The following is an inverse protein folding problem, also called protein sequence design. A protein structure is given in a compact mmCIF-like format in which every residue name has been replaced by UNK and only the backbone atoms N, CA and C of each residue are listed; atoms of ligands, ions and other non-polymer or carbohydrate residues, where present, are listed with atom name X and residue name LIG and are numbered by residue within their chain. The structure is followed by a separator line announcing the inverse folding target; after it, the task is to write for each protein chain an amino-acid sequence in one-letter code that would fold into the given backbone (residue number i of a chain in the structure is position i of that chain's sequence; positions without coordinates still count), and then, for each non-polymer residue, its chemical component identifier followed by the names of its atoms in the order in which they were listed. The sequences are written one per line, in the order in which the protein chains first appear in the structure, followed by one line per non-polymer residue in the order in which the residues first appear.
data_IF_983265915712
#
_entry.id   IF_983265915712
#
_cell.length_a   1.000
_cell.length_b   1.000
_cell.length_c   1.000
_cell.angle_alpha   90.00
_cell.angle_beta   90.00
_cell.angle_gamma   90.00
#
_symmetry.space_group_name_H-M   'P 1'
#
loop_
_entity.id
_entity.type
_entity.pdbx_description
1 polymer ?
#
# COMPACT_ATOMS: atom_id res chain seq x y z
N UNK A 1 -24.62 -38.84 38.93
CA UNK A 1 -25.38 -37.82 38.14
C UNK A 1 -23.88 -36.68 37.78
N UNK A 2 -23.92 -36.86 36.93
CA UNK A 2 -22.98 -35.79 36.14
C UNK A 2 -23.54 -34.92 35.67
N UNK A 3 -23.25 -33.73 36.38
CA UNK A 3 -23.82 -32.49 35.61
C UNK A 3 -23.30 -31.88 34.26
N UNK A 4 -23.47 -32.22 33.44
CA UNK A 4 -23.01 -31.41 32.22
C UNK A 4 -23.36 -30.26 31.91
N UNK A 5 -22.23 -29.50 33.09
CA UNK A 5 -22.24 -28.11 33.16
C UNK A 5 -21.01 -27.88 31.67
N UNK A 6 -21.56 -28.36 30.51
CA UNK A 6 -21.01 -27.80 29.60
C UNK A 6 -20.72 -26.48 29.25
N UNK A 7 -20.19 -25.15 29.74
CA UNK A 7 -20.13 -23.89 29.65
C UNK A 7 -20.57 -23.57 27.79
N UNK A 8 -21.81 -23.57 28.13
CA UNK A 8 -22.52 -23.05 27.18
C UNK A 8 -21.72 -21.20 26.65
N UNK A 9 -21.38 -21.45 25.58
CA UNK A 9 -21.48 -19.77 24.85
C UNK A 9 -22.55 -19.24 25.02
N UNK A 10 -22.38 -18.06 25.47
CA UNK A 10 -23.33 -17.22 25.67
C UNK A 10 -23.98 -16.83 24.45
N UNK A 11 -25.29 -16.23 24.15
CA UNK A 11 -25.86 -16.38 23.07
C UNK A 11 -25.24 -14.66 22.07
N UNK A 12 -25.31 -13.79 23.38
CA UNK A 12 -23.97 -12.84 22.81
C UNK A 12 -22.78 -13.22 22.64
N UNK A 13 -22.08 -13.75 23.11
CA UNK A 13 -20.81 -13.87 22.74
C UNK A 13 -20.40 -14.51 21.95
N UNK A 14 -21.64 -15.30 20.61
CA UNK A 14 -22.02 -16.17 19.74
C UNK A 14 -22.08 -14.97 18.40
N UNK A 15 -23.21 -14.58 18.88
CA UNK A 15 -23.33 -13.26 17.69
C UNK A 15 -21.97 -12.46 17.36
N UNK A 16 -21.03 -11.81 18.73
CA UNK A 16 -20.08 -10.96 18.90
C UNK A 16 -18.90 -12.11 18.06
N UNK A 17 -18.69 -12.81 18.38
CA UNK A 17 -18.18 -13.82 17.55
C UNK A 17 -18.05 -14.05 16.26
N UNK A 18 -19.28 -14.28 16.02
CA UNK A 18 -19.77 -14.12 14.26
C UNK A 18 -19.23 -12.88 13.64
N UNK A 19 -19.71 -11.82 14.80
CA UNK A 19 -19.83 -10.59 13.76
C UNK A 19 -18.27 -10.18 13.62
N UNK A 20 -17.06 -10.46 14.49
CA UNK A 20 -15.99 -10.32 14.15
C UNK A 20 -15.40 -11.64 13.44
N UNK A 21 -15.57 -12.61 13.11
CA UNK A 21 -15.41 -13.50 12.03
C UNK A 21 -15.52 -12.69 10.40
N UNK A 22 -16.65 -12.14 10.08
CA UNK A 22 -16.95 -11.47 9.20
C UNK A 22 -16.05 -10.29 9.09
N UNK A 23 -15.70 -9.71 9.99
CA UNK A 23 -15.06 -8.33 9.72
C UNK A 23 -13.39 -8.33 9.95
N UNK A 24 -13.41 -9.77 10.03
CA UNK A 24 -11.73 -10.39 9.77
C UNK A 24 -11.31 -10.86 8.53
N UNK A 25 -12.68 -11.37 8.19
CA UNK A 25 -12.75 -12.13 6.57
C UNK A 25 -12.89 -11.55 5.52
N UNK A 26 -13.54 -10.17 5.77
CA UNK A 26 -13.58 -8.62 4.89
C UNK A 26 -11.79 -8.37 5.24
N UNK A 27 -11.25 -7.44 6.38
CA UNK A 27 -10.38 -7.06 6.28
C UNK A 27 -9.29 -7.99 5.83
N UNK A 28 -8.98 -8.91 5.60
CA UNK A 28 -8.05 -9.87 4.67
C UNK A 28 -8.39 -9.84 3.42
N UNK A 29 -9.31 -9.64 2.87
CA UNK A 29 -9.96 -9.30 1.31
C UNK A 29 -9.35 -8.22 0.70
N UNK A 30 -9.31 -7.22 2.08
CA UNK A 30 -9.08 -5.70 1.87
C UNK A 30 -7.50 -5.83 1.90
N UNK A 31 -6.68 -6.52 2.60
CA UNK A 31 -5.40 -6.32 2.73
C UNK A 31 -4.82 -7.08 1.58
N UNK A 32 -5.21 -8.06 0.76
CA UNK A 32 -5.13 -8.69 -0.24
C UNK A 32 -5.18 -7.92 -1.79
N UNK A 33 -6.21 -7.08 -1.59
CA UNK A 33 -6.02 -6.27 -2.67
C UNK A 33 -5.58 -5.24 -2.70
N UNK A 34 -4.50 -4.75 -1.48
CA UNK A 34 -3.76 -3.54 -1.02
C UNK A 34 -2.42 -4.05 -1.35
N UNK A 35 -2.01 -5.57 -1.12
CA UNK A 35 -1.22 -6.13 -1.88
C UNK A 35 -0.66 -6.17 -3.56
N UNK A 36 -2.15 -6.46 -4.11
CA UNK A 36 -1.94 -6.97 -5.30
C UNK A 36 -1.93 -5.35 -6.24
N UNK A 37 -2.35 -3.77 -5.13
CA UNK A 37 -2.90 -2.61 -5.54
C UNK A 37 -1.00 -2.47 -5.89
N UNK A 38 -0.34 -2.77 -4.64
CA UNK A 38 0.93 -2.29 -4.12
C UNK A 38 1.77 -2.89 -5.25
N UNK A 39 1.43 -4.25 -5.31
CA UNK A 39 2.57 -5.21 -6.42
C UNK A 39 2.24 -4.65 -8.13
N UNK A 40 0.80 -4.03 -8.05
CA UNK A 40 0.62 -3.16 -9.91
C UNK A 40 1.88 -1.94 -10.13
N UNK A 41 1.33 -1.55 -8.84
CA UNK A 41 2.54 0.12 -8.73
C UNK A 41 3.50 -0.30 -8.75
N UNK A 42 4.31 -1.41 -8.02
CA UNK A 42 5.37 -1.64 -7.86
C UNK A 42 6.33 -2.00 -9.74
N UNK A 43 5.12 -3.05 -10.13
CA UNK A 43 5.64 -3.35 -11.65
C UNK A 43 5.39 -1.96 -12.48
N UNK A 44 4.55 -1.42 -12.68
CA UNK A 44 4.54 0.27 -13.10
C UNK A 44 5.91 0.91 -12.75
N UNK A 45 6.35 0.76 -11.81
CA UNK A 45 7.52 1.49 -11.64
C UNK A 45 8.47 1.13 -12.23
N UNK A 46 9.10 -0.15 -12.46
CA UNK A 46 9.87 -0.84 -13.12
C UNK A 46 10.00 -0.23 -14.36
N UNK A 47 8.91 -0.88 -14.76
CA UNK A 47 8.66 -0.46 -16.18
C UNK A 47 8.99 1.23 -16.67
N UNK A 48 9.13 1.95 -15.79
CA UNK A 48 10.05 3.09 -15.99
C UNK A 48 11.22 3.58 -15.59
N UNK A 49 11.59 2.41 -15.29
CA UNK A 49 13.07 2.39 -15.02
C UNK A 49 13.93 2.63 -16.22
N UNK A 50 13.33 1.71 -17.07
CA UNK A 50 14.15 1.94 -19.00
C UNK A 50 13.75 3.27 -19.34
N UNK A 51 12.92 3.44 -19.06
CA UNK A 51 12.56 5.25 -19.77
C UNK A 51 13.65 6.03 -18.78
N UNK A 52 13.74 6.06 -17.70
CA UNK A 52 14.89 7.04 -17.34
C UNK A 52 16.48 6.51 -17.63
N UNK A 53 16.61 5.34 -18.15
CA UNK A 53 17.73 5.04 -18.55
C UNK A 53 18.01 5.66 -20.12
N UNK A 54 16.79 5.29 -21.03
CA UNK A 54 16.81 6.20 -21.75
C UNK A 54 17.26 7.77 -21.97
N UNK A 55 16.20 8.58 -21.20
CA UNK A 55 16.59 10.02 -21.23
C UNK A 55 18.08 10.62 -20.86
N UNK A 56 18.45 9.29 -19.73
CA UNK A 56 20.24 9.94 -19.44
C UNK A 56 20.97 9.80 -20.64
N UNK A 57 20.36 9.55 -21.20
CA UNK A 57 21.34 8.46 -23.14
C UNK A 57 21.37 9.42 -23.52
N UNK A 58 19.56 10.52 -23.90
CA UNK A 58 19.28 11.29 -24.41
C UNK A 58 19.78 12.61 -24.06
N UNK A 59 20.04 12.58 -22.83
CA UNK A 59 21.03 14.03 -22.08
C UNK A 59 22.23 14.17 -22.38
N UNK A 60 22.75 12.93 -23.05
CA UNK A 60 24.58 12.84 -23.04
C UNK A 60 24.51 13.44 -24.12
N UNK A 61 23.54 13.24 -25.13
CA UNK A 61 23.26 12.87 -26.67
C UNK A 61 23.44 14.68 -27.03
N UNK A 62 22.16 15.00 -26.42
CA UNK A 62 21.95 16.81 -26.68
C UNK A 62 22.93 17.09 -26.07
N UNK A 63 23.56 17.18 -24.79
CA UNK A 63 25.07 17.92 -24.52
C UNK A 63 26.45 18.13 -25.52
N UNK A 64 26.24 17.45 -26.54
CA UNK A 64 27.13 17.38 -27.30
C UNK A 64 26.73 18.26 -28.70
N UNK A 65 25.25 18.98 -28.53
CA UNK A 65 24.74 19.74 -29.74
C UNK A 65 24.57 21.00 -29.44
N UNK A 66 26.15 21.68 -29.85
CA UNK A 66 25.36 23.52 -29.55
C UNK A 66 24.16 23.97 -29.58
N UNK A 67 23.25 23.28 -30.49
CA UNK A 67 22.48 24.14 -30.53
C UNK A 67 21.49 23.89 -29.90
N UNK A 68 21.65 23.06 -29.28
CA UNK A 68 20.48 22.50 -28.29
C UNK A 68 20.72 22.67 -27.02
N UNK A 69 21.32 23.50 -26.21
CA UNK A 69 21.48 23.96 -25.02
C UNK A 69 19.89 23.92 -23.83
N UNK A 70 19.77 24.85 -24.33
CA UNK A 70 18.02 24.89 -23.46
C UNK A 70 17.44 23.71 -23.48
N UNK A 71 17.36 22.60 -24.25
CA UNK A 71 16.40 21.59 -24.07
C UNK A 71 17.69 20.61 -23.19
N UNK A 72 18.74 20.29 -23.57
CA UNK A 72 20.03 19.78 -22.79
C UNK A 72 19.49 20.13 -21.08
N UNK A 73 19.26 21.59 -20.78
CA UNK A 73 18.86 22.17 -19.61
C UNK A 73 17.10 21.54 -18.81
N UNK A 74 16.67 21.53 -19.92
CA UNK A 74 15.08 20.93 -19.87
C UNK A 74 14.86 19.12 -19.32
N UNK A 75 15.67 18.72 -20.30
CA UNK A 75 15.94 17.43 -20.13
C UNK A 75 16.93 16.85 -18.93
N UNK A 76 17.78 17.78 -18.39
CA UNK A 76 18.45 17.36 -17.12
C UNK A 76 17.39 17.56 -16.22
N UNK A 77 16.54 18.70 -16.16
CA UNK A 77 15.54 19.30 -15.03
C UNK A 77 14.39 18.14 -14.77
N UNK A 78 14.11 17.71 -15.84
CA UNK A 78 12.93 16.20 -15.51
C UNK A 78 13.64 14.99 -15.37
N UNK A 79 14.87 14.56 -15.69
CA UNK A 79 15.48 13.43 -14.84
C UNK A 79 15.73 13.27 -13.70
N UNK A 80 15.99 14.59 -13.86
CA UNK A 80 16.09 15.11 -11.76
C UNK A 80 15.18 14.77 -11.33
N UNK A 81 13.72 15.56 -12.47
CA UNK A 81 12.34 15.43 -11.57
C UNK A 81 11.79 13.40 -11.08
N UNK A 82 12.16 13.04 -12.40
CA UNK A 82 11.91 11.20 -11.92
C UNK A 82 12.47 11.16 -11.08
N UNK A 83 13.96 11.07 -10.90
CA UNK A 83 14.56 10.64 -10.15
C UNK A 83 13.82 10.60 -8.81
N UNK A 84 13.38 11.88 -8.71
CA UNK A 84 12.72 12.30 -7.31
C UNK A 84 11.75 12.09 -7.10
N UNK A 85 11.08 11.70 -7.98
CA UNK A 85 9.43 11.10 -8.05
C UNK A 85 9.85 9.53 -7.61
N UNK A 86 10.54 8.75 -8.50
CA UNK A 86 10.26 7.42 -8.09
C UNK A 86 11.31 7.24 -6.61
N UNK A 87 12.64 7.91 -6.38
CA UNK A 87 12.79 7.89 -4.78
C UNK A 87 11.36 7.68 -4.15
N UNK A 88 10.73 8.80 -3.83
CA UNK A 88 9.78 8.89 -3.07
C UNK A 88 8.42 7.85 -3.25
N UNK A 89 8.50 7.78 -4.13
CA UNK A 89 7.19 6.23 -4.84
C UNK A 89 7.62 4.90 -4.05
N UNK A 90 8.93 4.86 -3.74
CA UNK A 90 9.87 3.67 -3.62
C UNK A 90 9.99 3.77 -2.08
N UNK A 91 9.81 5.07 -1.52
CA UNK A 91 9.64 5.00 0.30
C UNK A 91 8.43 4.75 0.46
N UNK A 92 7.71 5.43 -0.15
CA UNK A 92 6.34 4.38 0.15
C UNK A 92 5.51 3.70 -0.13
N UNK A 93 6.08 2.77 -1.31
CA UNK A 93 5.89 1.16 -1.45
C UNK A 93 6.24 0.83 -0.10
N UNK A 94 7.33 1.15 0.21
CA UNK A 94 8.37 0.88 1.75
C UNK A 94 7.44 0.55 2.77
N UNK A 95 6.95 1.76 2.38
CA UNK A 95 6.00 2.09 3.74
C UNK A 95 4.61 1.95 3.87
N UNK A 96 4.03 1.53 2.83
CA UNK A 96 2.83 0.66 2.75
C UNK A 96 3.24 -1.02 2.79
N UNK A 97 3.85 -1.76 2.24
CA UNK A 97 4.53 -2.94 2.55
C UNK A 97 4.38 -3.30 3.93
N UNK A 98 5.24 -2.28 5.05
CA UNK A 98 5.64 -2.52 6.26
C UNK A 98 3.73 -2.37 6.99
N UNK A 99 3.67 -1.65 6.58
CA UNK A 99 2.56 -0.77 7.89
C UNK A 99 1.01 -2.50 7.24
N UNK A 100 1.09 -2.63 6.21
CA UNK A 100 0.19 -4.05 5.56
C UNK A 100 1.06 -5.32 6.51
N UNK A 101 1.94 -5.52 6.37
CA UNK A 101 2.61 -6.62 7.59
C UNK A 101 2.42 -6.34 9.42
N UNK A 102 2.42 -5.68 9.36
CA UNK A 102 2.53 -4.77 10.59
C UNK A 102 0.82 -4.57 10.89
N UNK A 103 0.09 -4.51 9.89
CA UNK A 103 -1.59 -4.79 10.14
C UNK A 103 -1.61 -6.21 10.14
N UNK A 104 -1.20 -7.19 9.22
CA UNK A 104 -1.68 -8.91 9.26
C UNK A 104 -1.31 -9.83 10.52
N UNK A 105 0.01 -8.75 11.33
CA UNK A 105 0.67 -9.45 12.25
C UNK A 105 -0.48 -9.06 13.90
N UNK A 106 -1.10 -8.02 13.84
CA UNK A 106 -1.96 -7.49 15.05
C UNK A 106 -2.98 -7.79 14.82
N UNK A 107 -3.80 -7.91 13.55
CA UNK A 107 -4.71 -9.14 13.63
C UNK A 107 -4.80 -10.31 13.89
N UNK A 108 -3.82 -11.16 13.52
CA UNK A 108 -3.55 -12.60 14.33
C UNK A 108 -3.52 -12.58 15.48
N UNK A 109 -2.27 -11.85 16.06
CA UNK A 109 -2.15 -11.87 17.45
C UNK A 109 -3.67 -11.48 18.10
N UNK A 110 -4.36 -10.17 17.68
CA UNK A 110 -6.03 -10.14 18.68
C UNK A 110 -6.72 -11.34 18.08
N UNK A 111 -6.72 -11.89 16.97
CA UNK A 111 -7.86 -12.75 16.71
C UNK A 111 -7.45 -13.94 17.93
N UNK A 112 -6.00 -14.25 17.98
CA UNK A 112 -5.32 -15.64 18.48
C UNK A 112 -6.04 -15.35 20.22
N UNK A 113 -5.67 -14.30 20.97
CA UNK A 113 -6.26 -13.80 21.64
C UNK A 113 -7.09 -14.09 22.56
N UNK A 114 -8.53 -13.41 21.53
CA UNK A 114 -9.68 -13.46 21.90
C UNK A 114 -10.23 -15.19 21.78
N UNK A 115 -9.64 -15.73 20.73
CA UNK A 115 -9.95 -17.92 20.56
C UNK A 115 -8.93 -18.15 21.79
N UNK A 116 -8.36 -17.91 22.33
CA UNK A 116 -7.27 -17.61 23.67
C UNK A 116 -8.52 -17.72 24.54
N UNK A 117 -9.05 -16.82 24.74
CA UNK A 117 -10.15 -16.49 25.88
C UNK A 117 -11.57 -17.09 25.75
N UNK A 118 -11.93 -17.48 24.83
CA UNK A 118 -13.20 -18.56 24.31
C UNK A 118 -12.32 -20.23 24.66
N UNK A 119 -11.28 -20.58 24.10
CA UNK A 119 -10.58 -21.72 24.63
C UNK A 119 -10.58 -22.03 26.31
N UNK A 120 -10.46 -20.91 27.15
CA UNK A 120 -10.51 -21.11 28.17
C UNK A 120 -11.82 -20.52 29.18
N UNK A 121 -12.93 -20.18 28.51
CA UNK A 121 -14.04 -19.67 29.02
C UNK A 121 -14.75 -20.79 29.97
N UNK A 122 -14.82 -20.21 30.90
CA UNK A 122 -15.58 -20.86 32.28
C UNK A 122 -16.54 -20.61 32.27
N UNK A 123 -17.48 -19.59 31.51
CA UNK A 123 -19.29 -19.11 31.98
C UNK A 123 -19.16 -17.65 31.84
N UNK A 124 -17.78 -17.12 32.24
CA UNK A 124 -18.05 -15.37 32.10
C UNK A 124 -17.20 -14.45 30.89
N UNK A 125 -18.74 -13.78 30.12
CA UNK A 125 -18.21 -13.70 28.77
C UNK A 125 -17.25 -12.40 29.31
N UNK A 126 -17.12 -11.60 29.90
CA UNK A 126 -16.02 -10.17 30.35
C UNK A 126 -15.12 -10.13 29.66
N UNK A 127 -14.30 -10.74 29.55
CA UNK A 127 -12.88 -10.93 29.41
C UNK A 127 -12.76 -11.46 27.75
N UNK A 128 -13.71 -12.35 27.27
CA UNK A 128 -14.07 -12.43 25.45
C UNK A 128 -14.53 -11.42 24.88
N UNK A 129 -15.36 -10.87 25.75
CA UNK A 129 -16.49 -9.46 24.88
C UNK A 129 -15.52 -8.27 25.11
N UNK A 130 -14.37 -7.96 26.15
CA UNK A 130 -13.54 -6.88 26.43
C UNK A 130 -12.63 -7.29 25.19
N UNK A 131 -12.04 -8.19 25.00
CA UNK A 131 -11.46 -8.71 23.35
C UNK A 131 -11.75 -8.40 22.74
N UNK A 132 -13.29 -8.72 22.10
CA UNK A 132 -14.03 -8.30 21.33
C UNK A 132 -13.75 -6.81 21.17
N UNK A 133 -14.20 -6.28 21.94
CA UNK A 133 -14.25 -5.09 21.76
C UNK A 133 -12.77 -4.33 21.30
N UNK A 134 -11.66 -4.87 21.88
CA UNK A 134 -10.52 -4.13 21.79
C UNK A 134 -10.16 -4.67 19.94
N UNK A 135 -10.31 -5.72 19.65
CA UNK A 135 -10.36 -6.30 18.28
C UNK A 135 -10.98 -5.17 17.24
N UNK A 136 -12.51 -4.84 17.42
CA UNK A 136 -13.34 -4.36 16.65
C UNK A 136 -12.59 -2.76 16.35
N UNK A 137 -12.51 -2.14 17.49
CA UNK A 137 -11.59 -0.45 17.38
C UNK A 137 -10.28 -0.75 17.06
N UNK A 138 -9.47 -1.54 16.73
CA UNK A 138 -8.21 -1.63 16.64
C UNK A 138 -8.30 -1.86 15.08
N UNK A 139 -9.14 -2.92 14.49
CA UNK A 139 -10.20 -3.16 13.06
C UNK A 139 -10.22 -2.16 12.24
N UNK A 140 -10.92 -1.14 13.08
CA UNK A 140 -11.42 0.05 12.54
C UNK A 140 -10.24 1.18 12.21
N UNK A 141 -9.40 1.74 12.81
CA UNK A 141 -8.31 2.39 13.10
C UNK A 141 -7.60 2.10 12.44
N UNK A 142 -6.52 0.79 12.26
CA UNK A 142 -5.83 0.16 11.13
C UNK A 142 -6.30 0.23 9.68
N UNK A 143 -7.43 0.06 9.62
CA UNK A 143 -8.46 -0.03 8.39
C UNK A 143 -8.35 1.44 7.10
N UNK A 144 -8.58 2.87 8.68
CA UNK A 144 -8.59 4.13 8.14
C UNK A 144 -7.30 4.24 7.75
N UNK A 145 -6.17 3.97 8.27
CA UNK A 145 -4.81 4.55 8.12
C UNK A 145 -4.23 3.67 6.76
N UNK A 146 -4.69 2.53 6.43
CA UNK A 146 -4.46 2.02 5.58
C UNK A 146 -5.37 2.75 4.49
N UNK A 147 -6.40 2.74 4.34
CA UNK A 147 -6.96 3.71 2.98
C UNK A 147 -6.48 5.32 2.75
N UNK A 148 -5.92 6.07 3.84
CA UNK A 148 -5.04 7.14 3.88
C UNK A 148 -3.94 6.61 3.01
N UNK A 149 -2.97 5.62 3.68
CA UNK A 149 -1.86 5.77 2.81
C UNK A 149 -2.00 5.20 1.25
N UNK A 150 -3.24 4.21 0.99
CA UNK A 150 -2.97 4.01 -0.61
C UNK A 150 -3.47 5.35 -1.32
N UNK A 151 -4.10 6.13 -0.80
CA UNK A 151 -4.71 6.98 -1.26
C UNK A 151 -3.82 8.35 -1.63
N UNK A 152 -2.59 8.29 -0.72
CA UNK A 152 -1.49 9.29 -0.88
C UNK A 152 -0.74 8.28 -1.61
N UNK A 153 -0.73 7.49 -1.96
CA UNK A 153 0.17 6.23 -2.84
C UNK A 153 -0.50 6.49 -4.38
N UNK A 154 -1.71 6.50 -4.71
CA UNK A 154 -2.21 6.88 -5.63
C UNK A 154 -1.86 8.47 -6.16
N UNK A 155 -2.17 9.05 -5.56
CA UNK A 155 -1.85 10.87 -5.63
C UNK A 155 -0.53 10.80 -6.40
N UNK A 156 0.58 9.94 -5.78
CA UNK A 156 2.26 10.03 -6.06
C UNK A 156 2.62 9.19 -7.11
N UNK A 157 1.64 8.14 -7.95
CA UNK A 157 2.16 7.64 -9.22
C UNK A 157 0.78 8.66 -10.53
N UNK A 158 0.17 8.95 -9.96
CA UNK A 158 -0.67 10.05 -11.15
C UNK A 158 0.46 11.48 -11.11
N UNK A 159 0.86 11.97 -10.24
CA UNK A 159 2.26 12.98 -10.60
C UNK A 159 3.49 12.13 -11.42
N UNK A 160 3.64 11.13 -10.98
CA UNK A 160 4.76 10.14 -11.72
C UNK A 160 4.32 10.05 -13.16
N UNK A 161 3.28 9.59 -13.63
CA UNK A 161 2.60 9.61 -14.63
C UNK A 161 2.35 11.04 -15.40
N UNK A 162 2.16 12.01 -14.79
CA UNK A 162 2.19 13.27 -15.39
C UNK A 162 3.32 13.70 -16.00
N UNK A 163 4.63 13.15 -14.80
CA UNK A 163 6.35 13.60 -15.28
C UNK A 163 6.70 13.10 -16.48
N UNK A 164 5.92 12.00 -16.58
CA UNK A 164 6.64 10.51 -17.84
C UNK A 164 5.97 11.09 -18.77
N UNK A 165 4.55 11.64 -19.28
CA UNK A 165 4.10 11.98 -19.74
C UNK A 165 4.43 13.42 -20.59
N UNK A 166 5.13 14.47 -19.56
CA UNK A 166 5.96 15.32 -19.88
C UNK A 166 6.84 15.60 -20.93
N UNK A 167 7.73 14.32 -20.65
CA UNK A 167 9.06 13.85 -20.95
C UNK A 167 9.08 12.91 -21.61
N UNK A 168 8.00 12.53 -22.40
CA UNK A 168 7.62 11.68 -23.35
C UNK A 168 7.10 12.74 -24.60
N UNK A 169 6.60 13.75 -24.71
CA UNK A 169 6.29 15.06 -25.07
C UNK A 169 7.41 15.90 -25.68
N UNK A 170 8.36 16.02 -24.70
CA UNK A 170 9.91 16.35 -24.44
C UNK A 170 10.32 15.86 -25.56
N UNK A 171 10.61 14.24 -25.80
CA UNK A 171 11.02 13.51 -26.79
C UNK A 171 10.58 13.66 -27.89
N UNK A 172 9.59 13.60 -28.24
CA UNK A 172 8.76 13.76 -29.58
C UNK A 172 9.00 15.11 -29.89
N UNK A 173 9.14 16.29 -29.77
CA UNK A 173 9.30 17.87 -29.73
C UNK A 173 10.65 17.65 -30.17
N UNK A 174 11.79 16.55 -29.90
CA UNK A 174 13.27 16.89 -30.34
C UNK A 174 13.06 15.85 -31.39
N UNK A 175 12.24 15.15 -31.60
CA UNK A 175 12.64 13.78 -32.78
C UNK A 175 12.31 14.30 -34.10
N UNK A 176 11.04 15.42 -33.64
CA UNK A 176 10.52 16.80 -35.13
C UNK A 176 10.95 17.43 -35.56
N UNK A 177 11.78 18.14 -34.62
CA UNK A 177 13.10 19.19 -34.62
C UNK A 177 14.37 18.47 -35.57
N UNK A 178 14.64 17.16 -35.64
CA UNK A 178 15.81 16.25 -35.58
C UNK A 178 17.06 16.38 -34.92
N UNK A 179 17.02 16.98 -33.68
CA UNK A 179 17.96 16.97 -32.71
C UNK A 179 18.61 15.97 -32.58
N UNK A 180 17.62 14.64 -32.24
CA UNK A 180 17.74 13.44 -31.87
C UNK A 180 17.56 12.60 -33.21
#
# INVERSE_FOLDING_TARGET
MACSNTPHISSTLHEAAQAVFKITQRNSQIQQSHIEQTRAIRETIKSFDDIVDEFEMLTIHLGHVNTAKSYFHQVQQLVGSVRRVHQELNKILASVADADMRFGQEIRSRYAEFLGHIASYTGDDTQPLVSLDIITQKFHVLNLEQNQRLSSMREQLDSYILTLSKIAALKHGLEEQGLI
#
